data_IF_970768914402
#
_entry.id   IF_970768914402
#
_cell.length_a   1.000
_cell.length_b   1.000
_cell.length_c   1.000
_cell.angle_alpha   90.00
_cell.angle_beta   90.00
_cell.angle_gamma   90.00
#
_symmetry.space_group_name_H-M   'P 1'
#
loop_
_entity.id
_entity.type
_entity.pdbx_description
1 polymer ?
#
# COMPACT_ATOMS: atom_id res chain seq x y z
N UNK A 1 2.32 21.73 33.97
CA UNK A 1 2.73 22.25 33.63
C UNK A 1 2.26 22.05 32.58
N UNK A 2 1.79 21.88 32.92
CA UNK A 2 2.14 22.04 32.19
C UNK A 2 1.25 21.51 32.19
N UNK A 3 0.80 21.52 32.46
CA UNK A 3 1.48 21.74 31.89
C UNK A 3 0.30 21.46 31.21
N UNK A 4 0.57 20.75 31.31
CA UNK A 4 -0.06 21.13 30.41
C UNK A 4 -0.51 21.07 29.97
N UNK A 5 -0.37 20.66 30.39
CA UNK A 5 0.22 20.19 29.64
C UNK A 5 0.23 19.85 28.94
N UNK A 6 -0.74 19.33 29.43
CA UNK A 6 -0.62 19.77 29.00
C UNK A 6 -1.12 19.17 28.08
N UNK A 7 -1.50 18.57 28.80
CA UNK A 7 -1.02 18.60 28.10
C UNK A 7 -0.88 18.26 27.80
N UNK A 8 -0.89 17.64 27.71
CA UNK A 8 -0.92 18.12 27.25
C UNK A 8 -0.71 17.30 26.98
N UNK A 9 -0.48 17.32 27.42
CA UNK A 9 0.53 17.21 26.87
C UNK A 9 0.61 16.44 26.66
N UNK A 10 0.20 16.13 26.98
CA UNK A 10 0.76 15.86 26.74
C UNK A 10 0.82 15.09 26.70
N UNK A 11 0.39 15.11 27.07
CA UNK A 11 1.42 13.97 26.67
C UNK A 11 1.76 13.95 26.54
N UNK A 12 1.56 13.95 27.50
CA UNK A 12 2.50 13.07 26.91
C UNK A 12 2.73 12.44 27.07
N UNK A 13 3.13 11.87 27.41
CA UNK A 13 3.64 11.33 27.21
C UNK A 13 4.03 10.77 27.40
N UNK A 14 3.80 10.26 28.10
CA UNK A 14 4.39 9.68 27.90
C UNK A 14 4.14 9.20 27.80
N UNK A 15 3.91 8.91 29.09
CA UNK A 15 3.50 7.63 28.74
C UNK A 15 5.01 7.22 27.88
N UNK A 16 5.37 7.08 27.97
CA UNK A 16 6.11 5.77 26.91
C UNK A 16 5.72 6.96 25.79
N UNK A 17 6.69 6.49 24.77
CA UNK A 17 6.79 7.68 23.58
C UNK A 17 6.67 7.03 22.81
N UNK A 18 5.87 6.73 21.77
CA UNK A 18 5.44 5.95 20.39
C UNK A 18 5.65 7.31 18.97
N UNK A 19 6.41 7.05 18.46
CA UNK A 19 6.90 7.60 17.45
C UNK A 19 5.67 8.14 16.36
N UNK A 20 5.48 9.42 16.23
CA UNK A 20 4.36 9.73 15.05
C UNK A 20 4.32 9.19 14.43
N UNK A 21 3.15 8.94 13.46
CA UNK A 21 2.69 8.31 12.50
C UNK A 21 2.35 9.28 11.75
N UNK A 22 3.25 9.31 10.33
CA UNK A 22 2.46 10.59 9.25
C UNK A 22 1.14 10.78 9.06
N UNK A 23 0.55 11.50 9.31
CA UNK A 23 -0.86 12.17 8.85
C UNK A 23 -1.14 11.26 7.83
N UNK A 24 -0.38 11.76 6.96
CA UNK A 24 -0.25 11.28 5.56
C UNK A 24 0.72 10.64 4.74
N UNK A 25 0.20 9.16 4.61
CA UNK A 25 0.94 8.70 3.67
C UNK A 25 0.36 8.81 2.07
N UNK A 26 1.19 8.56 1.56
CA UNK A 26 1.15 8.38 0.13
C UNK A 26 1.53 7.03 -0.26
N UNK A 27 0.35 6.49 -1.36
CA UNK A 27 0.75 5.25 -2.06
C UNK A 27 1.73 5.62 -3.38
N UNK A 28 2.67 4.66 -3.26
CA UNK A 28 3.86 4.89 -4.31
C UNK A 28 3.22 4.32 -5.18
N UNK A 29 2.30 3.66 -5.54
CA UNK A 29 1.61 2.88 -6.90
C UNK A 29 0.84 4.19 -7.81
N UNK A 30 -0.27 4.59 -6.71
CA UNK A 30 -1.36 5.48 -7.92
C UNK A 30 -0.98 7.34 -7.08
N UNK A 31 0.13 7.33 -6.25
CA UNK A 31 0.09 8.91 -5.73
C UNK A 31 -0.46 9.72 -4.90
N UNK A 32 -1.75 8.94 -5.10
CA UNK A 32 -3.01 9.33 -3.68
C UNK A 32 -2.37 9.17 -2.51
N UNK A 33 -3.36 9.91 -1.30
CA UNK A 33 -2.98 9.84 0.23
C UNK A 33 -4.09 8.37 0.30
N UNK A 34 -3.39 7.88 1.45
CA UNK A 34 -3.83 6.23 1.96
C UNK A 34 -4.84 6.57 3.50
N UNK A 35 -6.23 6.47 3.14
CA UNK A 35 -7.20 6.89 4.50
C UNK A 35 -6.41 5.34 5.35
N UNK A 36 -6.26 5.48 6.85
CA UNK A 36 -6.46 4.68 7.64
C UNK A 36 -6.39 3.38 7.36
N UNK A 37 -7.51 3.04 7.39
CA UNK A 37 -8.06 1.77 7.38
C UNK A 37 -8.09 1.34 5.78
N UNK A 38 -7.21 1.86 5.05
CA UNK A 38 -7.07 1.36 3.43
C UNK A 38 -5.53 1.24 3.57
N UNK A 39 -4.44 1.44 4.67
CA UNK A 39 -3.08 0.94 4.64
C UNK A 39 -2.97 -0.79 4.40
N UNK A 40 -2.19 -0.70 3.13
CA UNK A 40 -1.83 -2.44 3.35
C UNK A 40 -0.68 -2.54 2.94
N UNK A 41 0.01 -3.59 3.73
CA UNK A 41 1.68 -3.72 3.64
C UNK A 41 1.82 -4.84 2.51
N UNK A 42 2.27 -4.22 1.39
CA UNK A 42 2.88 -5.34 0.21
C UNK A 42 4.28 -5.64 0.36
N UNK A 43 4.08 -7.03 0.67
CA UNK A 43 5.56 -7.62 0.70
C UNK A 43 6.45 -7.36 -0.89
N UNK A 44 7.33 -6.70 -1.32
CA UNK A 44 7.97 -6.26 -2.45
C UNK A 44 8.28 -7.98 -3.35
N UNK A 45 9.24 -8.90 -2.22
CA UNK A 45 8.96 -10.62 -2.56
C UNK A 45 8.18 -11.03 -1.73
N UNK A 46 6.93 -12.09 -1.56
CA UNK A 46 6.29 -12.46 -1.31
C UNK A 46 6.91 -13.51 -0.17
N UNK A 47 5.81 -13.36 1.21
CA UNK A 47 6.28 -14.15 2.19
C UNK A 47 6.94 -15.47 2.04
N UNK A 48 5.66 -16.01 0.86
CA UNK A 48 6.12 -17.22 0.09
C UNK A 48 7.89 -17.35 -0.18
N UNK A 49 8.72 -16.61 -0.54
CA UNK A 49 9.37 -16.70 -1.32
C UNK A 49 10.34 -15.80 -0.69
N UNK A 50 10.10 -15.90 0.63
CA UNK A 50 11.24 -14.79 1.45
C UNK A 50 11.14 -13.69 1.65
N UNK A 51 10.70 -13.29 1.63
CA UNK A 51 10.58 -11.20 1.11
C UNK A 51 10.32 -10.94 2.93
N UNK A 52 10.91 -9.81 2.57
CA UNK A 52 10.75 -9.23 4.32
C UNK A 52 10.23 -7.37 3.82
N UNK A 53 11.06 -7.14 2.97
CA UNK A 53 10.70 -5.45 2.93
C UNK A 53 9.67 -5.56 2.22
N UNK A 54 8.67 -4.05 2.70
CA UNK A 54 7.23 -3.76 2.53
C UNK A 54 7.10 -2.48 2.07
N UNK A 55 5.77 -2.45 1.52
CA UNK A 55 5.41 -0.89 0.94
C UNK A 55 4.16 -0.89 1.37
N UNK A 56 3.54 0.55 1.80
CA UNK A 56 2.17 0.50 2.01
C UNK A 56 1.61 0.81 1.29
N UNK A 57 0.48 -0.06 0.93
CA UNK A 57 -0.24 0.51 -0.70
C UNK A 57 -1.92 0.87 -0.21
N UNK A 58 -2.46 1.31 -1.21
CA UNK A 58 -3.77 1.49 -0.88
C UNK A 58 -4.22 -0.09 -1.12
N UNK A 59 -5.19 -0.48 -0.60
CA UNK A 59 -6.08 -2.13 0.01
C UNK A 59 -6.61 -2.09 -1.70
N UNK A 60 -6.88 -1.44 -2.16
CA UNK A 60 -7.31 -1.35 -3.31
C UNK A 60 -6.24 -1.54 -5.00
N UNK A 61 -5.03 -0.70 -4.66
CA UNK A 61 -4.10 -1.19 -5.39
C UNK A 61 -2.78 -3.06 -4.92
N UNK A 62 -3.12 -2.44 -4.27
CA UNK A 62 -2.71 -3.86 -3.40
C UNK A 62 -3.44 -5.28 -3.72
N UNK A 63 -4.54 -5.30 -3.62
CA UNK A 63 -5.14 -6.55 -4.41
C UNK A 63 -5.08 -6.52 -5.73
N UNK A 64 -4.81 -5.33 -6.85
CA UNK A 64 -4.98 -5.20 -8.19
C UNK A 64 -3.56 -5.59 -8.47
N UNK A 65 -2.07 -5.64 -7.84
CA UNK A 65 -1.40 -6.52 -7.68
C UNK A 65 -0.97 -8.05 -7.79
N UNK A 66 -1.58 -8.34 -6.85
CA UNK A 66 -2.41 -9.58 -6.70
C UNK A 66 -3.37 -9.90 -7.49
N UNK A 67 -4.07 -9.87 -7.99
CA UNK A 67 -5.06 -9.90 -9.16
C UNK A 67 -4.40 -10.22 -10.66
N UNK A 68 -3.64 -9.42 -10.76
CA UNK A 68 -2.58 -9.52 -11.87
C UNK A 68 -1.40 -10.37 -12.26
N UNK A 69 -0.92 -10.30 -11.29
CA UNK A 69 0.42 -11.51 -10.63
C UNK A 69 0.43 -12.54 -10.10
N UNK A 70 1.26 -13.44 -10.53
CA UNK A 70 1.37 -14.80 -9.25
C UNK A 70 2.57 -14.27 -8.26
N UNK A 71 2.65 -15.05 -7.94
CA UNK A 71 4.05 -14.83 -6.45
C UNK A 71 5.09 -14.71 -6.73
N UNK A 72 4.95 -15.72 -7.48
CA UNK A 72 6.43 -16.57 -8.00
C UNK A 72 6.54 -15.05 -9.12
N UNK A 73 6.01 -14.81 -9.73
CA UNK A 73 6.07 -13.41 -10.70
C UNK A 73 6.88 -11.72 -10.20
N UNK A 74 6.24 -11.79 -8.76
CA UNK A 74 6.54 -10.93 -8.41
C UNK A 74 7.64 -10.92 -7.35
N UNK A 75 8.01 -12.35 -7.03
CA UNK A 75 9.29 -12.42 -6.94
C UNK A 75 10.64 -12.55 -7.47
N UNK A 76 10.06 -13.00 -8.78
CA UNK A 76 11.29 -13.11 -9.88
C UNK A 76 11.22 -11.57 -10.90
N UNK A 77 10.45 -10.82 -11.28
CA UNK A 77 10.32 -10.46 -12.00
C UNK A 77 9.64 -8.93 -11.80
N UNK A 78 8.96 -8.97 -10.91
CA UNK A 78 8.17 -7.31 -10.67
C UNK A 78 7.94 -7.18 -8.75
N UNK A 79 9.15 -6.87 -8.38
CA UNK A 79 9.31 -7.07 -7.13
C UNK A 79 10.33 -5.64 -6.45
N UNK A 80 9.60 -5.24 -7.14
CA UNK A 80 9.76 -3.42 -6.64
C UNK A 80 8.78 -2.63 -7.66
N UNK A 81 8.28 -1.52 -6.86
CA UNK A 81 7.25 -0.52 -6.90
C UNK A 81 7.69 0.05 -9.07
N UNK A 82 8.65 0.60 -9.22
CA UNK A 82 9.10 0.49 -10.47
C UNK A 82 8.88 -0.58 -11.13
N UNK A 83 9.12 -1.78 -10.63
CA UNK A 83 8.89 -2.54 -12.24
C UNK A 83 7.32 -2.78 -12.46
N UNK A 84 6.48 -3.03 -11.51
CA UNK A 84 5.26 -3.07 -11.27
C UNK A 84 4.45 -1.85 -11.81
N UNK A 85 4.86 -0.47 -11.99
CA UNK A 85 4.41 0.74 -12.72
C UNK A 85 4.55 0.90 -14.29
N UNK A 86 5.44 0.00 -14.61
CA UNK A 86 6.07 -0.46 -16.13
C UNK A 86 5.30 -1.40 -16.77
N UNK A 87 4.70 -2.25 -16.15
CA UNK A 87 3.51 -3.18 -16.60
C UNK A 87 2.01 -2.98 -17.12
N UNK A 88 1.98 -3.32 -18.48
CA UNK A 88 1.00 -2.72 -19.04
C UNK A 88 -0.47 -2.92 -18.54
N UNK A 89 -0.70 -3.86 -17.62
CA UNK A 89 -2.11 -3.96 -17.27
C UNK A 89 -2.24 -2.96 -15.77
N UNK A 90 -0.82 -2.62 -15.34
CA UNK A 90 -0.94 -2.04 -14.14
C UNK A 90 -1.20 -0.16 -14.78
N UNK A 91 -0.44 0.12 -15.88
CA UNK A 91 0.03 1.18 -16.45
C UNK A 91 -1.56 1.78 -16.52
N UNK A 92 -2.87 0.79 -16.91
CA UNK A 92 -4.04 1.00 -17.41
C UNK A 92 -4.71 1.38 -15.92
N UNK A 93 -4.46 0.45 -14.79
CA UNK A 93 -5.17 0.80 -13.60
C UNK A 93 -4.92 1.86 -12.99
N UNK A 94 -3.45 2.32 -12.82
CA UNK A 94 -3.15 3.48 -12.23
C UNK A 94 -3.52 4.51 -12.72
N UNK A 95 -3.74 4.56 -13.86
CA UNK A 95 -4.40 5.96 -14.63
C UNK A 95 -6.27 5.92 -13.96
N UNK A 96 -6.48 4.86 -14.35
CA UNK A 96 -7.90 4.87 -13.88
C UNK A 96 -8.06 4.88 -12.10
N UNK A 97 -7.37 4.39 -11.33
CA UNK A 97 -7.30 4.69 -10.06
C UNK A 97 -7.17 6.14 -9.70
N UNK A 98 -6.13 7.19 -10.27
CA UNK A 98 -5.81 7.77 -9.75
C UNK A 98 -6.46 9.23 -9.96
N UNK A 99 -7.91 8.82 -11.20
CA UNK A 99 -8.47 9.79 -11.12
C UNK A 99 -9.97 9.51 -9.64
N UNK A 100 -9.77 8.87 -8.86
CA UNK A 100 -10.95 8.31 -7.70
C UNK A 100 -10.45 9.12 -6.60
N UNK A 101 -11.55 9.22 -6.07
CA UNK A 101 -10.99 9.81 -4.22
C UNK A 101 -10.33 8.81 -3.63
N UNK A 102 -9.54 9.50 -2.57
CA UNK A 102 -8.56 8.44 -2.27
C UNK A 102 -9.23 7.41 -1.18
N UNK A 103 -10.40 7.86 -0.44
CA UNK A 103 -11.22 6.56 0.05
C UNK A 103 -11.52 5.69 -0.86
N UNK A 104 -11.23 5.90 -2.36
CA UNK A 104 -12.01 5.21 -3.29
C UNK A 104 -11.55 3.27 -2.79
N UNK A 105 -12.81 2.81 -3.20
CA UNK A 105 -12.36 1.20 -3.26
C UNK A 105 -13.51 0.59 -3.79
N UNK A 106 -13.22 -0.62 -5.10
CA UNK A 106 -13.95 -1.50 -5.41
C UNK A 106 -12.98 -2.96 -5.38
N UNK A 107 -13.98 -4.52 -5.56
CA UNK A 107 -13.50 -5.43 -5.69
C UNK A 107 -12.49 -5.67 -7.01
N UNK A 108 -11.35 -5.85 -6.90
CA UNK A 108 -10.65 -6.45 -8.07
C UNK A 108 -10.69 -7.65 -8.53
N UNK A 109 -10.90 -8.27 -10.33
CA UNK A 109 -10.89 -9.10 -10.70
C UNK A 109 -9.54 -9.60 -11.16
N UNK A 110 -9.46 -10.84 -10.88
CA UNK A 110 -8.04 -11.48 -11.17
C UNK A 110 -7.93 -11.45 -12.67
N UNK A 111 -6.95 -11.35 -13.13
CA UNK A 111 -6.80 -11.26 -14.63
C UNK A 111 -7.76 -12.89 -15.05
N UNK A 112 -7.52 -12.79 -16.77
CA UNK A 112 -8.00 -13.76 -16.98
C UNK A 112 -6.81 -14.95 -17.34
N UNK A 113 -5.83 -14.35 -17.33
CA UNK A 113 -4.35 -15.33 -17.47
C UNK A 113 -4.18 -15.79 -15.73
N UNK A 114 -4.69 -15.12 -14.95
CA UNK A 114 -4.56 -15.91 -13.19
C UNK A 114 -5.91 -16.74 -13.48
N UNK A 115 -6.98 -16.45 -14.23
CA UNK A 115 -8.24 -17.65 -13.76
C UNK A 115 -7.95 -18.86 -14.26
N UNK A 116 -7.44 -18.90 -15.29
CA UNK A 116 -7.17 -19.99 -16.44
C UNK A 116 -5.91 -20.99 -15.85
N UNK A 117 -5.44 -20.23 -15.00
CA UNK A 117 -3.74 -21.01 -14.69
C UNK A 117 -4.43 -21.91 -13.70
#
# INVERSE_FOLDING_TARGET
MTGRIKKKQILVEQSKFIAPQPEEVICPLCDRAIPKLQRDEHHLIPKSHGGRITAVLHRICHRQIHAVFTETELARQYNSIEHLKQQEEMVGFIEWVRSKPDDFYERTRKSRRLKTA
#
